data_IF_026199731469
#
_entry.id   IF_026199731469
#
_cell.length_a   1.000
_cell.length_b   1.000
_cell.length_c   1.000
_cell.angle_alpha   90.00
_cell.angle_beta   90.00
_cell.angle_gamma   90.00
#
_symmetry.space_group_name_H-M   'P 1'
#
loop_
_entity.id
_entity.type
_entity.pdbx_description
1 polymer ?
#
# COMPACT_ATOMS: atom_id res chain seq x y z
N UNK A 1 -19.06 14.00 26.05
CA UNK A 1 -19.59 12.86 25.27
C UNK A 1 -19.37 13.20 23.58
N UNK A 2 -19.85 14.41 23.06
CA UNK A 2 -19.85 14.48 21.20
C UNK A 2 -18.21 14.36 21.35
N UNK A 3 -17.39 14.80 21.47
CA UNK A 3 -16.09 14.90 21.28
C UNK A 3 -15.77 13.59 21.04
N UNK A 4 -15.95 12.29 21.85
CA UNK A 4 -15.60 10.81 21.71
C UNK A 4 -16.04 10.16 20.59
N UNK A 5 -16.98 10.84 20.41
CA UNK A 5 -17.93 9.97 19.14
C UNK A 5 -17.63 10.23 18.33
N UNK A 6 -17.57 11.94 18.04
CA UNK A 6 -16.67 12.45 16.55
C UNK A 6 -15.75 11.86 16.27
N UNK A 7 -15.04 11.84 17.40
CA UNK A 7 -13.46 11.16 16.89
C UNK A 7 -13.34 9.57 16.77
N UNK A 8 -14.31 8.98 17.56
CA UNK A 8 -14.55 7.46 17.26
C UNK A 8 -15.03 7.16 15.69
N UNK A 9 -15.48 8.24 15.29
CA UNK A 9 -17.03 8.20 13.81
C UNK A 9 -15.44 8.73 12.66
N UNK A 10 -14.84 9.52 13.00
CA UNK A 10 -13.52 9.71 12.11
C UNK A 10 -12.69 8.79 12.06
N UNK A 11 -12.44 8.16 12.98
CA UNK A 11 -11.18 6.74 13.14
C UNK A 11 -12.10 5.91 12.13
N UNK A 12 -13.03 5.22 12.42
CA UNK A 12 -13.88 3.92 11.62
C UNK A 12 -14.37 4.44 10.39
N UNK A 13 -14.71 5.79 10.11
CA UNK A 13 -14.36 6.24 8.50
C UNK A 13 -13.29 6.29 7.84
N UNK A 14 -12.53 6.61 8.46
CA UNK A 14 -10.61 6.48 8.02
C UNK A 14 -10.28 4.88 8.09
N UNK A 15 -10.64 4.30 9.12
CA UNK A 15 -10.60 2.23 8.94
C UNK A 15 -11.64 1.65 7.52
N UNK A 16 -12.67 2.45 7.78
CA UNK A 16 -13.46 1.72 6.44
C UNK A 16 -13.04 2.36 5.20
N UNK A 17 -12.55 3.20 4.65
CA UNK A 17 -12.02 3.52 3.42
C UNK A 17 -10.56 2.87 3.17
N UNK A 18 -9.92 2.78 4.34
CA UNK A 18 -8.63 2.03 4.18
C UNK A 18 -8.46 1.05 3.50
N UNK A 19 -10.23 -0.13 3.71
CA UNK A 19 -10.47 -1.45 3.73
C UNK A 19 -11.25 -1.22 2.00
N UNK A 20 -11.46 -0.09 1.59
CA UNK A 20 -11.90 0.23 0.01
C UNK A 20 -13.75 0.22 0.61
N UNK A 21 -14.20 0.14 1.19
CA UNK A 21 -15.84 0.52 1.55
C UNK A 21 -16.15 1.94 1.24
N UNK A 22 -17.16 1.51 0.26
CA UNK A 22 -17.78 3.03 -0.54
C UNK A 22 -18.00 3.91 0.63
N UNK A 23 -18.03 4.98 0.57
CA UNK A 23 -18.81 6.42 1.41
C UNK A 23 -19.87 5.88 1.53
N UNK A 24 -21.08 5.39 0.90
CA UNK A 24 -22.40 5.36 1.14
C UNK A 24 -22.80 4.19 2.03
N UNK A 25 -22.06 3.20 1.71
CA UNK A 25 -21.84 2.17 2.89
C UNK A 25 -21.48 2.94 4.50
N UNK A 26 -20.13 3.18 4.20
CA UNK A 26 -19.38 3.75 5.25
C UNK A 26 -20.57 4.77 6.00
N UNK A 27 -21.26 5.48 5.32
CA UNK A 27 -22.32 6.48 6.17
C UNK A 27 -23.10 6.09 6.87
N UNK A 28 -23.79 5.20 5.91
CA UNK A 28 -25.30 4.21 6.38
C UNK A 28 -24.79 3.24 7.39
N UNK A 29 -23.30 2.61 7.92
CA UNK A 29 -23.24 2.13 9.09
C UNK A 29 -22.52 3.01 9.76
N UNK A 30 -22.36 4.66 9.81
CA UNK A 30 -22.23 5.63 11.30
C UNK A 30 -23.26 5.67 11.41
N UNK A 31 -24.58 5.78 10.55
CA UNK A 31 -25.57 6.27 10.97
C UNK A 31 -26.54 5.12 11.91
N UNK A 32 -26.32 3.95 11.19
CA UNK A 32 -26.97 2.83 12.43
C UNK A 32 -25.98 2.61 14.27
N UNK A 33 -24.57 3.09 13.66
CA UNK A 33 -24.07 3.23 14.79
C UNK A 33 -24.38 4.52 15.93
N UNK A 34 -24.31 5.28 15.34
CA UNK A 34 -25.19 6.61 15.92
C UNK A 34 -26.59 6.47 16.70
N UNK A 35 -27.91 5.49 15.74
CA UNK A 35 -28.94 5.26 16.09
C UNK A 35 -28.58 4.23 17.47
N UNK A 36 -28.10 3.45 17.07
CA UNK A 36 -28.06 2.48 18.16
C UNK A 36 -27.06 2.99 19.46
N UNK A 37 -26.04 4.24 20.00
CA UNK A 37 -25.48 4.98 20.35
C UNK A 37 -27.40 5.57 20.84
N UNK A 38 -27.88 6.33 20.45
CA UNK A 38 -29.21 7.28 20.69
C UNK A 38 -30.51 6.49 21.62
N UNK A 39 -30.17 4.91 20.93
CA UNK A 39 -30.99 4.26 21.42
C UNK A 39 -30.88 3.42 22.83
N UNK A 40 -29.25 3.12 22.59
CA UNK A 40 -29.06 2.39 24.02
C UNK A 40 -28.68 3.24 25.10
N UNK A 41 -27.83 4.71 25.06
CA UNK A 41 -27.42 5.70 25.80
C UNK A 41 -26.08 5.29 26.03
N UNK A 42 -25.31 3.96 25.46
CA UNK A 42 -23.82 3.38 25.32
C UNK A 42 -23.33 4.41 24.53
N UNK A 43 -21.96 4.64 24.81
CA UNK A 43 -20.69 5.19 23.99
C UNK A 43 -20.37 4.17 23.19
N UNK A 44 -20.05 4.57 21.64
CA UNK A 44 -19.29 3.88 20.12
C UNK A 44 -18.23 2.74 20.95
N UNK A 45 -17.49 3.09 21.65
CA UNK A 45 -16.55 2.92 22.35
C UNK A 45 -16.87 1.09 23.43
N UNK A 46 -18.24 1.45 23.54
CA UNK A 46 -18.85 0.52 24.89
C UNK A 46 -19.36 -0.31 23.80
N UNK A 47 -20.23 -0.35 23.14
CA UNK A 47 -21.10 -0.93 22.26
C UNK A 47 -20.32 -1.93 21.47
N UNK A 48 -19.20 -0.95 20.34
CA UNK A 48 -18.75 -1.63 19.30
C UNK A 48 -17.26 -1.55 19.60
N UNK A 49 -17.01 -1.38 20.28
CA UNK A 49 -15.02 -1.63 20.69
C UNK A 49 -14.57 -0.63 19.57
N UNK A 50 -13.32 -1.36 19.39
CA UNK A 50 -12.19 -0.11 18.51
C UNK A 50 -12.67 0.33 17.06
N UNK A 51 -12.73 1.46 16.53
CA UNK A 51 -12.84 1.72 15.51
C UNK A 51 -12.35 0.46 14.44
N UNK A 52 -11.21 0.57 14.65
CA UNK A 52 -10.32 -0.34 13.29
C UNK A 52 -11.27 -1.83 13.59
N UNK A 53 -11.22 -2.62 14.53
CA UNK A 53 -12.02 -4.03 15.04
C UNK A 53 -13.39 -3.88 14.41
N UNK A 54 -14.25 -2.76 15.02
CA UNK A 54 -15.44 -2.51 14.13
C UNK A 54 -15.50 -2.11 12.53
N UNK A 55 -14.54 -1.97 11.89
CA UNK A 55 -14.40 -1.53 10.24
C UNK A 55 -14.15 -3.04 10.08
N UNK A 56 -13.57 -4.07 10.39
CA UNK A 56 -13.48 -5.61 10.09
C UNK A 56 -14.71 -6.08 10.44
N UNK A 57 -15.18 -6.01 11.43
CA UNK A 57 -16.76 -6.44 11.73
C UNK A 57 -18.16 -6.47 10.51
N UNK A 58 -17.77 -5.06 10.29
CA UNK A 58 -18.50 -4.35 8.86
C UNK A 58 -18.48 -5.17 7.76
N UNK A 59 -17.18 -5.04 7.69
CA UNK A 59 -16.59 -5.91 6.62
C UNK A 59 -17.00 -7.16 6.11
N UNK A 60 -16.88 -8.58 7.46
CA UNK A 60 -17.14 -9.46 7.30
C UNK A 60 -18.50 -9.84 7.17
N UNK A 61 -19.55 -8.31 8.05
CA UNK A 61 -21.29 -8.77 8.06
C UNK A 61 -21.53 -8.31 6.48
N UNK A 62 -21.36 -7.44 6.12
CA UNK A 62 -21.68 -6.38 5.36
C UNK A 62 -21.67 -6.35 3.54
N UNK A 63 -20.23 -7.32 3.72
CA UNK A 63 -19.73 -6.72 2.26
C UNK A 63 -20.23 -8.56 1.74
N UNK A 64 -20.70 -9.20 0.73
CA UNK A 64 -20.74 -10.28 0.49
C UNK A 64 -19.29 -11.18 0.06
N UNK A 65 -19.36 -12.43 0.35
CA UNK A 65 -17.68 -12.93 0.25
C UNK A 65 -17.62 -12.54 -1.41
N UNK A 66 -18.31 -12.55 -2.50
CA UNK A 66 -18.32 -13.04 -3.49
C UNK A 66 -17.83 -10.99 -4.04
N UNK A 67 -18.01 -10.32 -3.61
CA UNK A 67 -17.72 -9.12 -3.52
C UNK A 67 -16.54 -8.55 -3.07
N UNK A 68 -16.22 -9.42 -1.70
CA UNK A 68 -15.03 -9.54 -1.17
C UNK A 68 -13.64 -10.63 -2.19
N UNK A 69 -14.25 -11.42 -2.51
CA UNK A 69 -13.19 -12.26 -3.46
C UNK A 69 -13.06 -11.13 -4.77
N UNK A 70 -13.74 -10.29 -4.99
CA UNK A 70 -13.46 -9.14 -6.33
C UNK A 70 -12.09 -7.97 -5.94
N UNK A 71 -12.27 -8.19 -4.59
CA UNK A 71 -11.10 -7.10 -4.10
C UNK A 71 -9.81 -7.91 -4.26
N UNK A 72 -8.62 -7.78 -4.72
CA UNK A 72 -7.38 -8.20 -4.58
C UNK A 72 -6.69 -8.48 -4.02
N UNK A 73 -5.49 -8.88 -2.99
CA UNK A 73 -5.36 -8.91 -1.82
C UNK A 73 -4.82 -7.76 -1.15
N UNK A 74 -4.43 -6.76 -1.73
CA UNK A 74 -3.75 -5.34 -1.42
C UNK A 74 -5.09 -4.42 -1.82
N UNK A 75 -6.53 -4.79 -2.04
CA UNK A 75 -7.73 -3.86 -2.13
C UNK A 75 -7.57 -3.31 -3.28
N UNK A 76 -6.47 -2.95 -4.06
CA UNK A 76 -5.52 -2.39 -4.74
C UNK A 76 -5.69 -3.05 -6.43
N UNK A 77 -6.37 -2.36 -7.40
CA UNK A 77 -6.34 -2.66 -8.58
C UNK A 77 -5.09 -2.37 -9.46
N UNK A 78 -4.24 -2.74 -9.99
CA UNK A 78 -3.29 -2.76 -11.10
C UNK A 78 -3.33 -1.24 -10.75
N UNK A 79 -4.93 -0.47 -11.79
CA UNK A 79 -4.38 0.81 -12.03
C UNK A 79 -4.49 1.79 -10.59
N UNK A 80 -4.90 1.07 -9.22
CA UNK A 80 -4.50 1.92 -7.87
C UNK A 80 -2.94 1.80 -7.60
N UNK A 81 -2.60 0.23 -8.08
CA UNK A 81 -1.14 0.25 -7.57
C UNK A 81 -0.52 1.60 -8.61
N UNK A 82 -0.77 1.77 -9.96
CA UNK A 82 -0.30 2.54 -11.30
C UNK A 82 -0.29 4.58 -10.13
N UNK A 83 -1.69 4.67 -9.83
CA UNK A 83 -2.08 5.86 -9.32
C UNK A 83 -1.47 5.73 -8.13
N UNK A 84 -1.30 5.26 -7.31
CA UNK A 84 -0.46 5.19 -6.42
C UNK A 84 0.72 5.36 -6.63
N UNK A 85 1.53 4.80 -7.25
CA UNK A 85 3.48 5.00 -7.91
C UNK A 85 2.81 6.42 -8.16
N UNK A 86 1.93 7.07 -9.28
CA UNK A 86 2.38 8.04 -10.22
C UNK A 86 2.03 9.21 -9.16
N UNK A 87 0.75 9.31 -8.00
CA UNK A 87 0.65 10.17 -6.66
C UNK A 87 2.38 10.27 -6.11
N UNK A 88 3.07 9.45 -5.55
CA UNK A 88 3.94 9.75 -4.67
C UNK A 88 5.19 9.83 -6.00
N UNK A 89 5.13 9.78 -7.00
CA UNK A 89 6.22 10.25 -7.64
C UNK A 89 6.15 11.72 -7.78
N UNK A 90 4.63 12.09 -8.02
CA UNK A 90 4.30 13.03 -8.06
C UNK A 90 4.27 14.48 -6.67
N UNK A 91 4.31 13.61 -5.67
CA UNK A 91 4.70 14.42 -4.50
C UNK A 91 6.47 14.68 -4.29
N UNK A 92 7.11 13.37 -4.43
CA UNK A 92 7.94 13.94 -4.57
C UNK A 92 9.13 14.31 -5.26
N UNK A 93 8.47 14.85 -6.63
CA UNK A 93 8.71 15.50 -7.88
C UNK A 93 7.96 17.13 -7.37
N UNK A 94 7.23 17.29 -7.03
CA UNK A 94 6.42 18.54 -6.39
C UNK A 94 7.73 19.42 -5.29
N UNK A 95 8.02 18.45 -4.55
CA UNK A 95 8.95 18.71 -3.23
C UNK A 95 9.99 19.00 -3.89
N UNK A 96 10.65 18.37 -4.77
CA UNK A 96 12.23 18.61 -5.00
C UNK A 96 11.73 20.02 -6.17
N UNK A 97 10.95 20.15 -6.74
CA UNK A 97 10.96 21.36 -7.46
C UNK A 97 10.57 22.75 -6.52
N UNK A 98 9.89 22.48 -5.74
CA UNK A 98 9.93 23.53 -4.31
C UNK A 98 11.50 24.05 -3.61
N UNK A 99 11.96 22.83 -3.39
CA UNK A 99 13.40 22.79 -3.29
C UNK A 99 14.09 23.41 -3.94
N UNK A 100 14.64 23.00 -4.93
CA UNK A 100 15.22 23.56 -5.96
C UNK A 100 14.76 24.95 -6.16
N UNK A 101 13.74 25.52 -6.40
CA UNK A 101 13.18 26.56 -7.03
C UNK A 101 13.48 27.72 -5.85
N UNK A 102 13.40 27.12 -3.96
CA UNK A 102 13.33 28.18 -3.17
C UNK A 102 15.63 28.44 -3.31
N UNK A 103 16.13 27.14 -3.56
CA UNK A 103 17.80 27.05 -3.35
C UNK A 103 18.51 27.92 -4.78
N UNK A 104 18.02 28.20 -5.55
CA UNK A 104 17.96 27.89 -7.13
C UNK A 104 17.73 29.13 -7.67
N UNK A 105 16.98 29.52 -7.21
CA UNK A 105 16.15 30.97 -7.64
C UNK A 105 15.11 30.31 -9.52
N UNK A 106 14.65 30.98 -9.97
CA UNK A 106 13.75 30.69 -11.03
C UNK A 106 14.22 30.01 -11.62
N UNK A 107 15.69 29.77 -12.43
CA UNK A 107 16.17 29.40 -13.54
C UNK A 107 17.20 27.99 -13.06
N UNK A 108 17.22 26.81 -13.58
CA UNK A 108 17.66 26.27 -13.10
C UNK A 108 18.55 25.87 -14.14
N UNK A 109 20.49 25.65 -13.97
CA UNK A 109 21.05 25.44 -15.06
C UNK A 109 21.44 24.09 -15.19
N UNK A 110 20.55 23.56 -16.72
CA UNK A 110 20.73 22.48 -17.23
C UNK A 110 22.04 22.07 -17.48
N UNK A 111 22.74 21.20 -16.98
CA UNK A 111 23.87 20.38 -17.17
C UNK A 111 23.88 18.91 -17.88
N UNK A 112 24.18 18.42 -18.58
CA UNK A 112 24.19 16.79 -19.03
C UNK A 112 24.71 16.12 -17.54
N UNK A 113 25.05 16.44 -16.45
CA UNK A 113 25.52 15.51 -15.34
C UNK A 113 24.29 15.68 -14.73
N UNK A 114 23.58 16.95 -14.81
CA UNK A 114 22.37 16.98 -14.19
C UNK A 114 21.09 16.22 -14.54
N UNK A 115 21.22 15.91 -15.94
CA UNK A 115 20.02 15.47 -16.86
C UNK A 115 20.08 14.05 -16.38
N UNK A 116 21.50 13.54 -17.24
CA UNK A 116 21.75 12.37 -17.22
C UNK A 116 21.72 11.57 -15.55
N UNK A 117 22.39 12.05 -14.53
CA UNK A 117 21.66 11.57 -13.04
C UNK A 117 20.33 11.59 -12.59
N UNK A 118 19.63 13.10 -13.32
CA UNK A 118 18.25 13.02 -12.01
C UNK A 118 17.68 11.98 -12.98
N UNK A 119 17.73 11.48 -13.98
CA UNK A 119 16.51 10.75 -15.29
C UNK A 119 17.44 9.61 -14.46
N UNK A 120 18.61 8.98 -14.53
CA UNK A 120 19.06 7.89 -13.71
C UNK A 120 18.38 7.32 -12.30
N UNK A 121 18.53 8.87 -11.74
CA UNK A 121 17.36 8.92 -10.41
C UNK A 121 16.48 8.82 -10.48
N UNK A 122 15.37 9.05 -11.16
CA UNK A 122 13.92 8.73 -10.66
C UNK A 122 14.03 7.32 -11.63
N UNK A 123 14.52 6.75 -12.75
CA UNK A 123 14.50 5.27 -12.71
C UNK A 123 14.74 4.53 -11.39
N UNK A 124 16.10 4.91 -11.17
CA UNK A 124 16.21 4.56 -9.74
C UNK A 124 15.00 4.22 -8.21
N UNK A 125 14.42 5.47 -8.08
CA UNK A 125 13.08 5.87 -7.69
C UNK A 125 11.86 4.77 -7.92
N UNK A 126 11.27 4.67 -9.33
CA UNK A 126 10.24 3.63 -9.60
C UNK A 126 10.63 2.76 -9.12
N UNK A 127 12.05 2.18 -9.61
CA UNK A 127 12.75 0.39 -9.56
C UNK A 127 12.26 0.28 -8.19
N UNK A 128 12.70 0.77 -7.18
CA UNK A 128 12.22 0.71 -5.63
C UNK A 128 11.08 0.38 -5.51
N UNK A 129 10.50 1.26 -6.23
CA UNK A 129 8.76 1.24 -5.47
C UNK A 129 8.64 0.15 -6.29
N UNK A 130 8.70 -0.07 -7.18
CA UNK A 130 8.11 -1.42 -8.07
C UNK A 130 9.10 -2.60 -6.88
N UNK A 131 9.92 -2.88 -6.21
CA UNK A 131 10.72 -3.65 -6.13
C UNK A 131 10.41 -3.85 -4.47
N UNK A 132 9.74 -2.97 -4.16
CA UNK A 132 8.67 -2.99 -2.76
C UNK A 132 7.28 -3.46 -3.33
N UNK A 133 6.51 -2.97 -4.18
CA UNK A 133 5.49 -3.42 -4.39
C UNK A 133 5.27 -5.34 -4.94
N UNK A 134 6.04 -5.68 -5.36
CA UNK A 134 6.53 -6.93 -5.58
C UNK A 134 6.48 -7.78 -4.98
N UNK A 135 7.45 -7.16 -3.72
CA UNK A 135 8.47 -7.89 -2.45
C UNK A 135 7.21 -8.54 -1.69
N UNK A 136 6.28 -8.07 -2.06
CA UNK A 136 4.68 -9.21 -1.67
C UNK A 136 4.48 -10.46 -1.97
N UNK A 137 4.69 -10.85 -3.50
CA UNK A 137 3.70 -11.60 -4.47
C UNK A 137 4.93 -12.54 -4.93
N UNK A 138 6.32 -11.63 -5.80
CA UNK A 138 7.35 -12.17 -6.51
C UNK A 138 8.51 -11.93 -6.00
N UNK A 139 9.54 -12.52 -5.21
CA UNK A 139 10.40 -11.95 -4.52
C UNK A 139 11.45 -11.97 -5.89
N UNK A 140 11.45 -12.77 -7.08
CA UNK A 140 12.63 -12.65 -8.02
C UNK A 140 12.57 -11.32 -8.66
N UNK A 141 11.24 -10.78 -9.18
CA UNK A 141 10.66 -9.62 -9.59
C UNK A 141 11.12 -8.31 -8.66
N UNK A 142 10.54 -8.76 -7.12
CA UNK A 142 10.98 -7.55 -6.16
C UNK A 142 12.72 -7.20 -6.44
N UNK A 143 13.26 -8.55 -6.21
CA UNK A 143 15.32 -8.40 -6.54
C UNK A 143 15.42 -7.92 -7.55
N UNK A 144 15.14 -8.37 -9.05
CA UNK A 144 15.20 -7.90 -10.20
C UNK A 144 15.55 -6.26 -10.47
N UNK A 145 14.28 -5.93 -9.72
CA UNK A 145 14.02 -4.05 -9.99
C UNK A 145 14.57 -3.61 -8.69
N UNK A 146 15.07 -4.54 -7.52
CA UNK A 146 15.69 -3.68 -6.45
C UNK A 146 17.30 -3.76 -7.27
N UNK A 147 17.70 -4.65 -7.78
CA UNK A 147 18.92 -4.52 -8.57
C UNK A 147 18.99 -3.79 -9.83
N UNK A 148 18.05 -3.13 -10.13
CA UNK A 148 17.97 -2.34 -11.33
C UNK A 148 18.13 -0.89 -10.83
N UNK A 149 17.18 -0.92 -9.58
CA UNK A 149 17.47 0.48 -8.86
C UNK A 149 18.81 0.99 -8.10
N UNK A 150 19.69 -0.42 -7.75
CA UNK A 150 20.62 -0.15 -6.97
C UNK A 150 21.58 0.49 -8.12
N UNK A 151 21.65 0.04 -9.40
CA UNK A 151 22.63 -0.23 -10.28
C UNK A 151 22.13 1.36 -11.18
N UNK A 152 21.02 1.90 -10.85
CA UNK A 152 20.66 3.26 -11.36
C UNK A 152 21.13 4.38 -10.29
N UNK A 153 21.17 3.82 -9.18
CA UNK A 153 22.11 4.79 -8.38
C UNK A 153 23.19 4.98 -8.39
N UNK A 154 23.82 3.69 -8.49
CA UNK A 154 25.40 3.83 -9.31
C UNK A 154 26.04 4.67 -10.06
N UNK A 155 24.69 4.32 -11.16
CA UNK A 155 25.10 5.45 -12.43
C UNK A 155 24.88 6.42 -12.39
N UNK A 156 23.75 6.89 -11.43
CA UNK A 156 23.62 7.99 -11.14
C UNK A 156 24.87 9.10 -10.54
N UNK A 157 25.54 8.68 -9.43
CA UNK A 157 26.65 9.01 -8.87
C UNK A 157 27.91 9.21 -9.65
N UNK A 158 27.87 8.10 -10.77
CA UNK A 158 29.02 8.24 -11.88
C UNK A 158 28.47 9.27 -12.40
N UNK A 159 27.16 9.75 -12.93
CA UNK A 159 27.22 10.36 -13.74
C UNK A 159 26.99 12.00 -13.55
N UNK A 160 26.80 11.84 -12.16
CA UNK A 160 26.91 13.69 -11.39
C UNK A 160 28.92 13.60 -11.20
N UNK A 161 29.51 12.54 -10.85
CA UNK A 161 31.15 13.21 -10.77
C UNK A 161 31.49 13.20 -12.06
N UNK A 162 31.49 12.44 -13.20
CA UNK A 162 32.44 12.43 -14.24
C UNK A 162 31.69 12.94 -15.32
N UNK A 163 30.71 13.20 -15.59
CA UNK A 163 30.09 14.40 -16.60
C UNK A 163 30.14 15.55 -16.38
N UNK A 164 30.58 16.26 -17.48
CA UNK A 164 30.53 17.83 -17.40
C UNK A 164 29.74 18.60 -17.27
N UNK A 165 29.75 19.65 -15.99
CA UNK A 165 28.90 20.89 -15.95
C UNK A 165 28.53 22.23 -16.53
N UNK A 166 28.93 21.43 -17.63
CA UNK A 166 28.56 22.58 -18.94
C UNK A 166 27.13 22.85 -19.15
N UNK A 167 27.26 23.92 -19.07
CA UNK A 167 25.61 24.28 -19.09
C UNK A 167 24.85 24.29 -20.61
N UNK A 168 23.87 23.80 -20.93
CA UNK A 168 23.30 23.38 -21.44
C UNK A 168 21.85 24.12 -22.31
N UNK A 169 21.46 24.79 -20.88
CA UNK A 169 20.42 25.14 -21.27
C UNK A 169 20.06 26.03 -19.44
N UNK A 170 18.68 26.65 -19.56
CA UNK A 170 18.55 27.16 -18.44
C UNK A 170 16.85 26.47 -18.66
N UNK A 171 16.34 26.05 -17.36
CA UNK A 171 14.89 25.15 -17.14
C UNK A 171 13.99 26.24 -16.27
N UNK A 172 13.08 26.54 -16.63
CA UNK A 172 12.68 27.38 -15.68
C UNK A 172 12.11 26.28 -14.27
N UNK A 173 12.68 26.48 -13.20
CA UNK A 173 11.92 25.73 -11.92
C UNK A 173 10.83 25.49 -11.84
N UNK A 174 9.85 25.91 -11.87
CA UNK A 174 8.76 26.08 -11.63
C UNK A 174 7.88 25.16 -12.62
N UNK A 175 8.52 24.45 -13.45
CA UNK A 175 8.10 23.30 -14.77
C UNK A 175 8.32 22.28 -13.71
N UNK A 176 9.18 22.15 -13.08
CA UNK A 176 9.48 21.02 -12.10
C UNK A 176 8.19 20.70 -10.87
N UNK A 177 7.69 21.95 -10.72
CA UNK A 177 6.34 21.81 -9.84
C UNK A 177 5.61 21.51 -10.26
N UNK A 178 5.45 22.28 -11.99
CA UNK A 178 3.84 22.07 -12.75
C UNK A 178 3.86 20.52 -13.17
N UNK A 179 4.89 19.83 -13.00
CA UNK A 179 4.89 18.32 -13.32
C UNK A 179 4.75 17.34 -12.30
N UNK A 180 4.79 17.76 -11.48
CA UNK A 180 4.59 16.94 -9.76
C UNK A 180 2.78 17.27 -9.80
N UNK A 181 2.13 18.48 -9.99
CA UNK A 181 0.84 18.63 -10.29
C UNK A 181 -0.20 18.09 -11.21
N UNK A 182 0.98 18.10 -12.12
CA UNK A 182 -0.04 16.98 -13.50
C UNK A 182 0.36 15.56 -13.08
N UNK A 183 1.19 15.11 -12.60
CA UNK A 183 1.13 13.59 -12.30
C UNK A 183 0.24 13.36 -11.18
N UNK A 184 -0.03 14.13 -10.02
CA UNK A 184 -0.56 14.40 -8.53
C UNK A 184 -2.72 14.05 -9.60
N UNK A 185 -2.89 15.19 -10.07
CA UNK A 185 -3.82 15.02 -11.05
C UNK A 185 -4.07 13.94 -12.08
N UNK A 186 -3.08 13.76 -12.77
CA UNK A 186 -3.36 12.44 -13.56
C UNK A 186 -3.48 10.98 -12.66
N UNK A 187 -3.15 10.85 -11.26
CA UNK A 187 -3.11 9.72 -10.19
C UNK A 187 -4.76 9.25 -10.03
N UNK A 188 -5.37 10.85 -9.44
CA UNK A 188 -6.45 10.98 -9.25
C UNK A 188 -7.67 11.07 -10.26
N UNK A 189 -7.30 10.81 -11.56
CA UNK A 189 -8.33 10.65 -13.19
C UNK A 189 -8.17 9.26 -13.52
N UNK A 190 -7.17 8.33 -12.92
CA UNK A 190 -6.98 7.46 -13.28
C UNK A 190 -7.72 6.20 -12.43
N UNK A 191 -9.34 6.63 -12.95
CA UNK A 191 -10.66 5.53 -12.37
C UNK A 191 -10.33 4.00 -12.40
N UNK A 192 -10.99 3.50 -11.71
CA UNK A 192 -11.08 1.67 -11.67
C UNK A 192 -11.82 1.55 -13.29
N UNK A 193 -10.76 1.11 -14.04
CA UNK A 193 -11.61 0.11 -14.93
C UNK A 193 -11.93 -1.18 -14.58
N UNK A 194 -13.11 -0.90 -15.09
CA UNK A 194 -14.27 -2.19 -14.18
C UNK A 194 -14.37 -3.17 -15.38
N UNK A 195 -13.43 -3.83 -15.45
CA UNK A 195 -13.08 -5.68 -16.07
C UNK A 195 -14.33 -5.76 -15.36
N UNK A 196 -15.60 -5.35 -15.69
CA UNK A 196 -16.80 -6.79 -16.04
C UNK A 196 -16.79 -7.63 -17.07
N UNK A 197 -15.64 -8.98 -17.12
CA UNK A 197 -15.36 -9.84 -18.12
C UNK A 197 -16.04 -10.36 -16.95
N UNK A 198 -17.38 -10.90 -17.80
CA UNK A 198 -18.23 -11.48 -17.99
C UNK A 198 -17.50 -12.81 -18.10
N UNK A 199 -17.39 -14.02 -17.16
CA UNK A 199 -16.65 -14.99 -17.50
C UNK A 199 -18.31 -15.93 -17.62
N UNK A 200 -18.47 -16.22 -18.75
CA UNK A 200 -19.41 -17.40 -19.37
C UNK A 200 -18.94 -18.58 -19.34
N UNK A 201 -19.41 -19.01 -17.95
CA UNK A 201 -19.24 -20.63 -17.50
C UNK A 201 -20.23 -21.58 -18.68
N UNK A 202 -19.05 -21.68 -19.44
CA UNK A 202 -19.02 -23.05 -20.72
C UNK A 202 -19.48 -24.49 -19.51
N UNK A 203 -20.58 -24.91 -20.07
CA UNK A 203 -21.28 -26.24 -19.06
C UNK A 203 -20.49 -27.92 -19.30
N UNK A 204 -20.11 -28.61 -18.17
CA UNK A 204 -20.50 -29.94 -18.21
C UNK A 204 -19.16 -30.64 -18.87
N UNK A 205 -18.39 -31.16 -17.66
CA UNK A 205 -17.03 -32.00 -17.94
C UNK A 205 -17.54 -32.95 -16.85
N UNK A 206 -16.70 -34.06 -16.50
CA UNK A 206 -16.85 -35.10 -15.62
C UNK A 206 -16.87 -34.75 -14.42
N UNK A 207 -17.58 -35.31 -13.88
CA UNK A 207 -17.60 -34.89 -11.99
C UNK A 207 -16.47 -35.12 -11.55
N UNK A 208 -15.48 -36.80 -11.74
CA UNK A 208 -13.60 -36.50 -11.16
C UNK A 208 -12.97 -35.78 -11.90
N UNK A 209 -13.24 -34.61 -13.12
CA UNK A 209 -12.45 -33.24 -13.91
C UNK A 209 -12.55 -32.83 -12.76
N UNK A 210 -13.82 -32.21 -12.62
CA UNK A 210 -14.50 -31.05 -11.69
C UNK A 210 -13.79 -30.84 -10.47
N UNK A 211 -13.29 -32.12 -9.60
CA UNK A 211 -12.19 -31.95 -8.65
C UNK A 211 -11.06 -31.31 -8.53
N UNK A 212 -10.59 -31.91 -9.58
CA UNK A 212 -9.23 -31.87 -10.03
C UNK A 212 -8.65 -30.53 -10.67
N UNK A 213 -10.17 -29.70 -11.46
CA UNK A 213 -10.09 -28.68 -11.68
C UNK A 213 -10.21 -27.79 -10.35
N UNK A 214 -11.26 -28.57 -10.04
CA UNK A 214 -11.26 -27.37 -8.60
C UNK A 214 -10.31 -26.73 -8.07
N UNK A 215 -9.30 -27.78 -7.18
CA UNK A 215 -8.10 -27.91 -6.99
C UNK A 215 -6.90 -26.95 -7.39
N UNK A 216 -7.01 -27.30 -9.02
CA UNK A 216 -6.17 -26.83 -9.43
C UNK A 216 -6.56 -25.26 -9.86
N UNK A 217 -7.33 -24.81 -9.71
CA UNK A 217 -8.04 -23.43 -9.31
C UNK A 217 -7.91 -23.13 -8.87
N UNK A 218 -8.40 -23.42 -7.36
CA UNK A 218 -7.98 -23.23 -5.71
C UNK A 218 -6.14 -23.12 -5.56
N UNK A 219 -4.95 -23.57 -6.11
CA UNK A 219 -4.06 -23.50 -5.90
C UNK A 219 -3.43 -21.94 -7.15
N UNK A 220 -3.90 -21.86 -8.04
CA UNK A 220 -4.17 -20.85 -9.31
C UNK A 220 -4.40 -19.65 -8.53
N UNK A 221 -5.67 -19.50 -7.89
CA UNK A 221 -6.38 -18.05 -6.92
C UNK A 221 -5.66 -17.70 -6.07
N UNK A 222 -4.65 -18.57 -5.01
CA UNK A 222 -4.46 -18.08 -4.09
C UNK A 222 -2.66 -17.94 -4.41
N UNK A 223 -2.36 -18.17 -5.46
CA UNK A 223 -1.37 -17.67 -5.74
C UNK A 223 -1.17 -16.34 -6.92
N UNK A 224 -2.20 -16.46 -8.01
CA UNK A 224 -1.96 -15.31 -8.84
C UNK A 224 -2.53 -14.11 -8.00
N UNK A 225 -4.59 -14.45 -7.31
CA UNK A 225 -4.79 -13.19 -6.69
C UNK A 225 -4.80 -13.03 -5.49
N UNK A 226 -4.66 -13.79 -4.81
CA UNK A 226 -4.03 -13.64 -3.38
C UNK A 226 -2.69 -13.46 -2.86
N UNK A 227 -1.90 -13.73 -3.75
CA UNK A 227 -0.14 -13.63 -3.63
C UNK A 227 0.17 -14.92 -2.98
N UNK A 228 -0.27 -15.67 -2.09
CA UNK A 228 0.06 -16.58 -1.28
C UNK A 228 1.24 -17.45 -2.18
N UNK A 229 2.64 -17.62 -1.12
CA UNK A 229 3.91 -18.28 -2.03
C UNK A 229 3.63 -19.63 -2.41
N UNK A 230 4.06 -20.14 -3.41
CA UNK A 230 3.65 -21.54 -4.31
C UNK A 230 3.51 -22.64 -3.47
N UNK A 231 4.89 -22.72 -3.07
CA UNK A 231 4.81 -24.03 -1.39
C UNK A 231 3.97 -23.53 -0.77
N UNK A 232 3.54 -22.46 0.12
CA UNK A 232 2.15 -22.68 1.08
C UNK A 232 0.40 -22.98 0.16
N UNK A 233 0.10 -22.28 -0.77
CA UNK A 233 -0.46 -22.57 -1.98
C UNK A 233 -0.34 -24.05 -1.95
N UNK A 234 0.51 -24.55 -2.64
CA UNK A 234 0.63 -25.75 -2.72
C UNK A 234 0.51 -26.96 -1.24
N UNK A 235 0.76 -26.66 -0.31
CA UNK A 235 0.48 -26.92 1.15
C UNK A 235 -0.78 -26.70 1.63
N UNK A 236 -1.91 -25.83 1.21
CA UNK A 236 -3.26 -25.19 1.66
C UNK A 236 -3.80 -25.91 0.63
N UNK A 237 -3.59 -26.45 -1.05
CA UNK A 237 -4.27 -27.05 -1.75
C UNK A 237 -4.00 -28.44 -1.27
N UNK A 238 -2.86 -29.07 -0.98
CA UNK A 238 -2.66 -30.74 -0.40
C UNK A 238 -3.57 -31.11 0.63
N UNK A 239 -3.56 -29.67 2.11
CA UNK A 239 -4.51 -29.88 2.85
C UNK A 239 -6.28 -30.34 2.55
N UNK A 240 -7.02 -29.38 1.44
CA UNK A 240 -7.97 -29.47 1.01
C UNK A 240 -8.03 -30.86 0.49
N UNK A 241 -7.41 -31.17 -0.85
CA UNK A 241 -7.71 -32.37 -1.24
C UNK A 241 -7.99 -33.72 0.17
N UNK A 242 -6.77 -33.72 0.69
CA UNK A 242 -6.42 -34.33 1.75
C UNK A 242 -8.40 -34.74 2.60
N UNK A 243 -8.56 -33.28 2.86
CA UNK A 243 -10.07 -32.78 3.76
C UNK A 243 -10.69 -33.85 2.57
N UNK A 244 -10.64 -33.46 1.01
CA UNK A 244 -11.90 -34.53 0.73
C UNK A 244 -11.95 -35.75 0.36
N UNK A 245 -10.84 -36.61 0.24
CA UNK A 245 -10.36 -37.68 0.37
C UNK A 245 -11.26 -38.17 1.68
N UNK A 246 -10.90 -37.83 2.60
CA UNK A 246 -11.60 -38.06 3.72
C UNK A 246 -13.00 -38.00 4.57
N UNK A 247 -13.47 -37.18 3.78
CA UNK A 247 -14.95 -36.41 3.85
C UNK A 247 -15.57 -37.26 2.53
N UNK A 248 -15.48 -37.88 1.11
CA UNK A 248 -15.76 -38.44 0.39
C UNK A 248 -16.89 -37.96 -0.24
N UNK A 249 -16.78 -36.19 0.15
CA UNK A 249 -17.69 -35.10 -0.50
C UNK A 249 -17.19 -34.34 -2.01
N UNK A 250 -18.56 -33.93 -2.51
CA UNK A 250 -17.67 -33.33 -3.60
C UNK A 250 -17.21 -31.37 -3.06
N UNK A 251 -16.12 -31.04 -3.72
CA UNK A 251 -15.50 -29.64 -3.21
C UNK A 251 -16.46 -28.66 -3.08
N UNK A 252 -17.74 -28.88 -4.04
CA UNK A 252 -18.48 -27.08 -4.09
C UNK A 252 -19.46 -27.57 -2.88
N UNK A 253 -19.67 -28.67 -2.52
CA UNK A 253 -20.43 -28.95 -1.19
C UNK A 253 -19.94 -28.52 -0.14
N UNK A 254 -18.82 -29.20 0.24
CA UNK A 254 -17.58 -29.36 1.92
C UNK A 254 -17.34 -27.78 1.61
N UNK A 255 -17.32 -27.45 0.16
CA UNK A 255 -15.62 -26.10 1.00
C UNK A 255 -16.91 -24.49 -0.24
N UNK A 256 -17.67 -25.01 -0.64
CA UNK A 256 -18.21 -23.61 -1.81
C UNK A 256 -17.76 -23.52 -2.67
N UNK A 257 -18.28 -22.19 -3.24
CA UNK A 257 -16.97 -21.69 -4.88
C UNK A 257 -16.11 -21.51 -4.03
N UNK A 258 -14.47 -22.31 -5.27
CA UNK A 258 -13.63 -22.08 -5.11
C UNK A 258 -12.96 -20.55 -4.80
N UNK A 259 -13.59 -19.78 -5.25
CA UNK A 259 -13.26 -18.20 -5.05
C UNK A 259 -13.08 -17.83 -3.34
N UNK A 260 -14.56 -18.28 -2.99
CA UNK A 260 -14.72 -17.65 -1.49
C UNK A 260 -13.74 -18.44 -0.38
N UNK A 261 -13.40 -19.99 -1.38
CA UNK A 261 -12.55 -20.72 0.06
C UNK A 261 -11.27 -20.02 0.11
N UNK A 262 -11.22 -19.74 -1.20
CA UNK A 262 -9.19 -19.32 -1.12
C UNK A 262 -9.54 -18.05 -1.13
N UNK A 263 -10.13 -17.06 -0.84
CA UNK A 263 -10.28 -15.60 -0.18
C UNK A 263 -10.75 -16.16 1.35
N UNK A 264 -11.38 -17.20 2.11
CA UNK A 264 -11.35 -17.59 3.54
C UNK A 264 -9.75 -17.98 3.79
N UNK A 265 -9.21 -19.01 3.04
CA UNK A 265 -7.74 -19.33 3.22
C UNK A 265 -6.45 -18.24 2.85
N UNK A 266 -6.96 -17.31 2.33
CA UNK A 266 -5.79 -16.07 2.33
C UNK A 266 -6.12 -15.11 3.48
N UNK A 267 -7.59 -15.19 4.29
CA UNK A 267 -7.71 -14.35 5.40
C UNK A 267 -6.82 -14.83 6.62
N UNK A 268 -7.22 -16.11 6.47
CA UNK A 268 -6.23 -16.92 7.65
C UNK A 268 -4.91 -17.02 7.86
N UNK A 269 -4.58 -16.89 6.19
CA UNK A 269 -2.67 -16.33 6.28
C UNK A 269 -2.30 -15.41 6.64
N UNK A 270 -3.27 -14.20 5.94
CA UNK A 270 -2.67 -12.71 6.32
C UNK A 270 -2.78 -11.96 7.86
N UNK A 271 -3.59 -12.87 8.76
CA UNK A 271 -3.19 -12.43 9.85
C UNK A 271 -2.07 -12.38 10.95
N UNK A 272 -0.86 -12.85 9.83
CA UNK A 272 0.46 -12.52 9.86
C UNK A 272 1.30 -11.49 9.07
N UNK A 273 0.52 -9.61 9.65
CA UNK A 273 1.07 -8.94 8.94
C UNK A 273 2.71 -8.72 9.15
N UNK A 274 3.33 -9.01 7.17
CA UNK A 274 4.23 -9.26 7.13
C UNK A 274 5.62 -7.72 8.02
N UNK A 275 6.10 -8.30 8.75
CA UNK A 275 6.88 -7.38 9.62
C UNK A 275 7.28 -6.52 9.16
N UNK A 276 8.15 -6.21 7.60
CA UNK A 276 8.29 -4.84 7.19
C UNK A 276 7.75 -4.03 6.44
N UNK A 277 6.36 -4.33 6.57
CA UNK A 277 5.25 -3.51 6.03
C UNK A 277 4.39 -2.97 6.79
N UNK A 278 4.61 -3.31 8.57
CA UNK A 278 4.40 -2.59 9.55
C UNK A 278 4.82 -0.71 9.46
N UNK A 279 4.03 -0.17 9.42
CA UNK A 279 4.06 1.39 9.84
C UNK A 279 5.77 1.68 10.57
N UNK A 280 5.32 0.74 11.94
CA UNK A 280 7.05 0.90 12.38
C UNK A 280 8.30 0.96 11.84
N UNK A 281 8.25 -0.12 10.71
CA UNK A 281 9.57 -0.21 10.23
C UNK A 281 9.68 0.87 9.12
N UNK A 282 8.80 1.15 8.01
CA UNK A 282 8.68 2.51 7.47
C UNK A 282 8.80 3.94 7.54
N UNK A 283 8.62 3.97 9.09
CA UNK A 283 8.63 5.24 9.74
C UNK A 283 9.99 5.12 10.68
N UNK A 284 10.79 4.26 10.77
CA UNK A 284 12.26 3.84 11.42
C UNK A 284 12.91 4.24 9.62
N UNK A 285 12.77 3.48 8.78
CA UNK A 285 13.43 4.33 7.80
C UNK A 285 13.38 5.69 7.36
N UNK A 286 12.42 6.45 7.28
CA UNK A 286 12.46 7.31 6.60
C UNK A 286 12.83 8.29 8.63
N UNK A 287 13.36 7.97 9.09
CA UNK A 287 13.64 8.60 10.62
C UNK A 287 15.25 8.34 9.97
N UNK A 288 15.90 7.31 9.48
CA UNK A 288 17.35 6.92 8.95
C UNK A 288 17.66 8.14 7.50
N UNK A 289 16.67 7.99 6.89
CA UNK A 289 16.84 8.40 5.54
C UNK A 289 17.06 10.27 6.09
N UNK A 290 16.06 10.86 6.81
CA UNK A 290 16.58 11.93 7.22
C UNK A 290 17.78 12.87 8.03
N UNK A 291 17.80 11.52 9.41
CA UNK A 291 18.90 11.71 10.12
C UNK A 291 19.94 11.95 9.21
N UNK A 292 20.53 11.02 8.37
CA UNK A 292 21.46 11.01 6.92
C UNK A 292 21.42 11.97 6.52
N UNK A 293 20.65 12.78 5.87
CA UNK A 293 20.85 14.11 5.27
C UNK A 293 20.84 14.75 6.39
N UNK A 294 20.33 15.11 7.14
CA UNK A 294 20.72 16.11 8.10
C UNK A 294 22.12 16.33 8.96
N UNK A 295 22.47 15.43 8.78
CA UNK A 295 24.23 15.43 9.26
C UNK A 295 25.21 15.43 7.82
N UNK A 296 24.76 15.10 6.69
CA UNK A 296 25.13 15.27 5.48
C UNK A 296 25.31 16.65 5.25
N UNK A 297 24.23 17.40 5.75
CA UNK A 297 23.73 18.60 5.39
C UNK A 297 24.85 19.65 6.55
N UNK A 298 24.94 19.08 7.91
CA UNK A 298 25.58 19.82 8.44
C UNK A 298 27.06 20.00 8.42
N UNK A 299 28.03 18.58 7.92
CA UNK A 299 28.90 18.22 7.47
C UNK A 299 29.33 19.15 6.24
N UNK A 300 28.47 19.75 5.50
CA UNK A 300 28.44 20.05 4.14
C UNK A 300 28.55 22.04 4.24
N UNK A 301 28.39 22.16 5.47
CA UNK A 301 27.93 23.86 5.14
C UNK A 301 26.79 23.95 4.79
N UNK A 302 26.00 23.41 4.52
CA UNK A 302 24.53 23.31 3.75
C UNK A 302 23.90 24.83 4.50
N UNK A 303 23.09 25.33 3.34
CA UNK A 303 21.89 26.40 4.15
C UNK A 303 21.18 25.87 4.99
N UNK A 304 21.11 27.07 5.58
CA UNK A 304 20.70 26.86 6.88
C UNK A 304 18.88 26.30 7.28
N UNK A 305 18.30 27.00 5.94
CA UNK A 305 17.04 26.29 5.54
C UNK A 305 16.83 25.39 5.33
N UNK A 306 17.94 24.62 4.89
CA UNK A 306 17.51 23.07 4.51
C UNK A 306 17.91 22.29 5.97
N UNK A 307 19.04 22.72 6.71
CA UNK A 307 19.09 21.94 8.00
C UNK A 307 17.84 22.67 9.06
N UNK A 308 16.71 23.66 8.68
CA UNK A 308 15.72 23.68 9.53
C UNK A 308 14.49 22.64 9.00
N UNK A 309 14.63 22.82 7.85
CA UNK A 309 13.60 21.65 7.27
C UNK A 309 13.53 20.01 7.55
N UNK A 310 14.84 19.66 7.52
CA UNK A 310 15.29 18.53 7.24
C UNK A 310 15.16 17.98 9.04
N UNK A 311 15.93 18.77 10.32
CA UNK A 311 15.18 18.91 11.56
C UNK A 311 13.66 18.73 12.07
N UNK A 312 13.19 19.68 10.72
CA UNK A 312 11.30 19.79 11.27
C UNK A 312 10.99 17.92 10.89
N UNK A 313 11.51 17.55 9.43
CA UNK A 313 11.14 16.13 9.46
C UNK A 313 11.32 15.30 9.80
N UNK A 314 12.53 15.20 9.90
CA UNK A 314 13.24 14.24 10.98
C UNK A 314 12.60 14.32 12.37
N UNK A 315 11.96 16.05 13.19
CA UNK A 315 11.36 15.50 14.65
C UNK A 315 9.75 15.06 14.26
N UNK A 316 9.06 15.66 13.16
CA UNK A 316 7.77 14.60 12.75
C UNK A 316 7.91 13.71 12.67
N UNK A 317 8.61 12.80 12.18
CA UNK A 317 8.94 11.29 11.64
C UNK A 317 9.00 10.86 13.13
N UNK A 318 9.92 10.93 13.96
CA UNK A 318 9.97 10.56 15.23
C UNK A 318 8.74 10.64 16.48
N UNK A 319 7.96 12.07 16.17
CA UNK A 319 6.90 12.06 16.70
C UNK A 319 5.53 10.57 16.43
N UNK A 320 5.84 10.73 15.01
CA UNK A 320 4.70 9.57 14.63
C UNK A 320 5.13 8.02 15.50
N UNK A 321 6.31 7.66 15.10
CA UNK A 321 7.14 6.47 16.05
C UNK A 321 6.79 6.66 17.23
N UNK A 322 6.88 7.41 18.00
CA UNK A 322 6.43 7.56 19.21
C UNK A 322 4.98 7.47 19.38
N UNK A 323 4.41 7.88 19.18
CA UNK A 323 2.44 8.16 19.19
C UNK A 323 2.09 6.60 18.69
N UNK A 324 2.90 5.58 17.35
CA UNK A 324 2.60 4.14 17.08
C UNK A 324 3.33 3.32 18.44
N UNK A 325 4.17 3.46 18.81
CA UNK A 325 4.95 2.88 20.09
C UNK A 325 3.86 3.44 21.57
N UNK A 326 3.34 4.27 21.78
CA UNK A 326 2.40 4.48 22.49
C UNK A 326 1.21 3.91 22.38
N UNK A 327 0.69 4.10 21.04
CA UNK A 327 -0.69 3.17 21.00
C UNK A 327 -0.88 1.72 20.92
N UNK A 328 0.81 1.17 20.78
CA UNK A 328 1.07 -0.29 20.92
C UNK A 328 1.48 -0.93 22.26
N UNK A 329 1.51 0.26 23.56
CA UNK A 329 1.68 -0.39 24.85
C UNK A 329 0.35 -0.85 24.95
N UNK A 330 0.31 -2.73 25.16
CA UNK A 330 -1.02 -3.04 24.85
C UNK A 330 -1.53 -2.51 26.65
N UNK A 331 -2.67 -1.95 27.57
CA UNK A 331 -2.95 -2.14 28.64
C UNK A 331 -3.06 -3.14 29.15
N UNK A 332 -1.90 -3.29 29.89
CA UNK A 332 -1.41 -4.26 31.03
C UNK A 332 -2.52 -4.29 32.25
N UNK A 333 -3.09 -5.30 31.63
CA UNK A 333 -4.36 -5.30 32.86
C UNK A 333 -4.13 -5.67 34.18
N UNK A 334 -3.88 -4.43 34.99
CA UNK A 334 -3.45 -4.85 36.73
C UNK A 334 -4.51 -5.32 36.93
N UNK A 335 -4.07 -7.17 37.47
CA UNK A 335 -4.37 -7.83 38.16
C UNK A 335 -3.96 -7.45 39.48
#
# INVERSE_FOLDING_TARGET
>A
MTDETTQWNARTRLALAARSVDTTTADTVLDEVAQHCADSGETPYEAFGAPDEYADTVISERIPPEARAGLHADGLTRADHLSSALAQIGVVTLIVGVFLWGGSGTMLSVTPAGLTGSALTAVALISACLALTFSGSRLRAAAAWGLTALVAVMLAAVAFTTLPITRLGRLPAPALCMLGVVLLWSATRSGPVSHHEGVTMTRQTDAHSRDEDWLRELHQLLRQRHAISHDRAAELTRDAAHHLIATGGAPQDEFGPVELYALKLAEQERSGSRWWLRQDVQAVIVVLITLGYLVSNLLSDGPLWQTIVASAALAGSLASLVFDLRRKRPMRSSR
#
